data_IF_955994587962
#
_entry.id   IF_955994587962
#
_cell.length_a   1.000
_cell.length_b   1.000
_cell.length_c   1.000
_cell.angle_alpha   90.00
_cell.angle_beta   90.00
_cell.angle_gamma   90.00
#
_symmetry.space_group_name_H-M   'P 1'
#
loop_
_entity.id
_entity.type
_entity.pdbx_description
1 polymer ?
#
# COMPACT_ATOMS: atom_id res chain seq x y z
N UNK A 1 -16.11 -24.73 -5.20
CA UNK A 1 -15.88 -25.96 -4.83
C UNK A 1 -13.60 -25.64 -5.06
N UNK A 2 -13.43 -25.32 -6.33
CA UNK A 2 -12.60 -25.10 -7.48
C UNK A 2 -12.13 -24.10 -6.30
N UNK A 3 -12.52 -22.81 -6.42
CA UNK A 3 -11.87 -22.03 -5.50
C UNK A 3 -11.38 -22.33 -4.50
N UNK A 4 -11.87 -22.28 -3.68
CA UNK A 4 -11.79 -23.14 -2.05
C UNK A 4 -10.40 -24.16 -2.18
N UNK A 5 -10.66 -24.89 -3.11
CA UNK A 5 -9.62 -25.69 -3.24
C UNK A 5 -7.79 -25.19 -3.81
N UNK A 6 -8.40 -24.14 -4.73
CA UNK A 6 -6.73 -23.56 -5.06
C UNK A 6 -6.50 -22.74 -3.76
N UNK A 7 -7.25 -22.41 -2.91
CA UNK A 7 -6.68 -21.65 -1.37
C UNK A 7 -6.22 -22.50 -0.59
N UNK A 8 -6.62 -23.77 -0.54
CA UNK A 8 -5.72 -24.68 0.53
C UNK A 8 -4.58 -25.22 -0.70
N UNK A 9 -4.05 -25.45 -1.40
CA UNK A 9 -3.17 -25.70 -2.71
C UNK A 9 -2.39 -24.05 -2.04
N UNK A 10 -2.99 -23.21 -2.35
CA UNK A 10 -1.49 -21.96 -1.75
C UNK A 10 -1.28 -22.06 -0.85
N UNK A 11 -1.78 -22.43 0.68
CA UNK A 11 -1.55 -22.64 1.99
C UNK A 11 -0.94 -23.47 2.05
N UNK A 12 -0.46 -24.75 1.17
CA UNK A 12 0.54 -25.67 1.00
C UNK A 12 1.42 -25.37 -0.13
N UNK A 13 1.32 -24.30 0.12
CA UNK A 13 2.90 -23.87 -1.39
C UNK A 13 2.85 -24.82 -2.70
N UNK A 14 1.46 -25.02 -2.97
CA UNK A 14 1.29 -26.31 -4.51
C UNK A 14 1.03 -25.11 -5.18
N UNK A 15 1.17 -23.96 -5.77
CA UNK A 15 0.88 -22.95 -6.30
C UNK A 15 0.55 -23.46 -7.64
N UNK A 16 1.25 -24.52 -8.22
CA UNK A 16 0.73 -24.99 -9.91
C UNK A 16 -1.27 -25.41 -9.58
N UNK A 17 -1.03 -26.38 -8.49
CA UNK A 17 -2.32 -26.67 -8.82
C UNK A 17 -3.78 -25.63 -8.50
N UNK A 18 -3.18 -25.05 -7.47
CA UNK A 18 -3.67 -23.84 -7.41
C UNK A 18 -4.23 -23.00 -8.17
N UNK A 19 -3.41 -22.54 -9.03
CA UNK A 19 -3.53 -21.92 -10.48
C UNK A 19 -4.55 -22.83 -11.25
N UNK A 20 -4.29 -24.26 -11.56
CA UNK A 20 -5.12 -24.43 -11.84
C UNK A 20 -6.43 -24.90 -11.87
N UNK A 21 -6.28 -24.92 -10.42
CA UNK A 21 -7.86 -24.93 -10.06
C UNK A 21 -9.19 -23.16 -10.02
N UNK A 22 -8.01 -22.49 -9.88
CA UNK A 22 -8.77 -21.07 -10.33
C UNK A 22 -9.12 -21.07 -11.65
N UNK A 23 -8.18 -21.55 -12.85
CA UNK A 23 -8.26 -21.72 -13.62
C UNK A 23 -9.48 -22.23 -14.09
N UNK A 24 -9.61 -23.83 -13.22
CA UNK A 24 -11.33 -24.42 -13.86
C UNK A 24 -12.20 -23.55 -13.25
N UNK A 25 -12.05 -22.75 -12.12
CA UNK A 25 -13.33 -21.80 -11.46
C UNK A 25 -13.99 -21.22 -12.60
N UNK A 26 -12.69 -20.07 -13.43
CA UNK A 26 -13.16 -19.35 -14.56
C UNK A 26 -13.91 -19.93 -15.32
N UNK A 27 -13.38 -20.85 -15.79
CA UNK A 27 -13.62 -21.87 -17.19
C UNK A 27 -15.25 -22.78 -16.88
N UNK A 28 -15.81 -22.78 -15.60
CA UNK A 28 -17.07 -22.84 -15.23
C UNK A 28 -18.12 -21.92 -16.30
N UNK A 29 -19.00 -22.90 -16.95
CA UNK A 29 -20.29 -22.31 -18.00
C UNK A 29 -20.84 -21.48 -17.16
N UNK A 30 -21.05 -21.98 -15.57
CA UNK A 30 -22.26 -21.29 -14.98
C UNK A 30 -21.65 -20.44 -13.15
N UNK A 31 -20.28 -19.71 -13.81
CA UNK A 31 -19.88 -19.42 -13.07
C UNK A 31 -20.28 -17.95 -12.82
N UNK A 32 -21.09 -17.04 -11.85
CA UNK A 32 -20.90 -15.89 -11.43
C UNK A 32 -20.33 -14.76 -11.56
N UNK A 33 -19.88 -13.59 -12.09
CA UNK A 33 -19.08 -13.13 -12.32
C UNK A 33 -18.47 -12.64 -11.01
N UNK A 34 -19.50 -12.16 -9.57
CA UNK A 34 -18.25 -12.62 -8.37
C UNK A 34 -17.49 -13.56 -8.38
N UNK A 35 -17.88 -14.68 -8.68
CA UNK A 35 -17.13 -16.06 -8.80
C UNK A 35 -15.94 -16.16 -9.33
N UNK A 36 -16.30 -15.25 -10.99
CA UNK A 36 -14.92 -15.25 -11.47
C UNK A 36 -13.86 -14.13 -10.93
N UNK A 37 -14.33 -13.13 -10.36
CA UNK A 37 -13.71 -11.77 -9.86
C UNK A 37 -12.96 -12.69 -8.53
N UNK A 38 -13.55 -13.48 -8.17
CA UNK A 38 -12.60 -14.49 -6.98
C UNK A 38 -11.27 -14.84 -7.11
N UNK A 39 -11.77 -15.71 -8.14
CA UNK A 39 -11.23 -16.94 -8.72
C UNK A 39 -9.71 -16.19 -9.43
N UNK A 40 -10.34 -15.12 -10.37
CA UNK A 40 -9.43 -14.29 -11.13
C UNK A 40 -8.31 -13.78 -9.75
N UNK A 41 -8.78 -13.13 -8.95
CA UNK A 41 -7.65 -12.19 -8.12
C UNK A 41 -7.03 -13.30 -7.39
N UNK A 42 -7.11 -14.46 -7.06
CA UNK A 42 -6.28 -15.13 -6.23
C UNK A 42 -5.45 -15.72 -7.32
N UNK A 43 -5.46 -15.89 -8.04
CA UNK A 43 -4.64 -16.50 -9.52
C UNK A 43 -3.62 -15.36 -9.69
N UNK A 44 -4.02 -14.15 -9.72
CA UNK A 44 -3.32 -13.10 -10.18
C UNK A 44 -2.28 -13.07 -8.81
N UNK A 45 -3.06 -13.19 -7.38
CA UNK A 45 -1.76 -13.00 -6.73
C UNK A 45 -0.54 -14.41 -6.38
N UNK A 46 -1.24 -15.60 -6.69
CA UNK A 46 -0.38 -16.53 -6.85
C UNK A 46 0.45 -16.35 -8.00
N UNK A 47 0.18 -15.82 -9.28
CA UNK A 47 0.98 -15.60 -10.26
C UNK A 47 2.70 -14.41 -9.63
N UNK A 48 1.61 -13.14 -9.58
CA UNK A 48 2.57 -12.32 -8.23
C UNK A 48 3.84 -13.02 -7.96
N UNK A 49 3.28 -13.94 -6.55
CA UNK A 49 3.95 -14.71 -5.88
C UNK A 49 5.31 -15.23 -6.23
N UNK A 50 4.63 -15.92 -7.56
CA UNK A 50 5.92 -16.79 -8.81
C UNK A 50 6.77 -15.97 -9.31
N UNK A 51 6.54 -14.45 -9.59
CA UNK A 51 7.26 -14.03 -10.38
C UNK A 51 6.71 -13.37 -11.70
N UNK A 52 5.46 -14.33 -11.88
CA UNK A 52 4.70 -13.66 -13.61
C UNK A 52 4.01 -12.34 -13.56
N UNK A 53 4.42 -11.44 -13.50
CA UNK A 53 3.79 -10.14 -13.26
C UNK A 53 3.32 -9.75 -13.91
N UNK A 54 3.38 -10.13 -15.50
CA UNK A 54 2.58 -9.99 -16.53
C UNK A 54 1.08 -11.12 -16.69
N UNK A 55 1.61 -12.16 -16.19
CA UNK A 55 -0.15 -13.05 -16.04
C UNK A 55 -0.42 -12.54 -14.46
N UNK A 56 -0.45 -12.15 -14.15
CA UNK A 56 -0.99 -11.02 -12.95
C UNK A 56 -1.81 -10.71 -13.66
N UNK A 57 -0.88 -9.08 -14.17
CA UNK A 57 -1.77 -8.09 -14.54
C UNK A 57 -2.71 -8.64 -15.62
N UNK A 58 -2.58 -9.37 -16.03
CA UNK A 58 -3.77 -9.68 -17.32
C UNK A 58 -4.92 -10.50 -16.19
N UNK A 59 -4.33 -11.00 -15.30
CA UNK A 59 -5.97 -11.28 -14.40
C UNK A 59 -6.51 -10.31 -13.64
N UNK A 60 -5.88 -9.11 -13.13
CA UNK A 60 -6.35 -8.01 -12.44
C UNK A 60 -7.02 -7.24 -13.84
N UNK A 61 -6.74 -6.94 -15.26
CA UNK A 61 -7.32 -6.26 -15.70
C UNK A 61 -8.34 -7.07 -16.02
N UNK A 62 -8.70 -8.56 -16.34
CA UNK A 62 -9.60 -8.94 -16.68
C UNK A 62 -11.01 -9.01 -15.23
N UNK A 63 -10.47 -8.59 -14.33
CA UNK A 63 -11.44 -8.46 -13.20
C UNK A 63 -12.05 -6.77 -13.83
N UNK A 64 -10.90 -5.96 -13.88
CA UNK A 64 -11.39 -4.27 -14.17
C UNK A 64 -12.78 -4.19 -14.86
N UNK A 65 -12.51 -5.52 -15.94
CA UNK A 65 -13.31 -5.22 -17.53
C UNK A 65 -14.44 -6.21 -17.61
N UNK A 66 -14.62 -7.03 -16.21
CA UNK A 66 -15.65 -7.85 -15.86
C UNK A 66 -17.08 -7.10 -15.84
N UNK A 67 -17.99 -7.32 -16.29
CA UNK A 67 -19.27 -6.76 -16.35
C UNK A 67 -19.96 -7.48 -14.40
N UNK A 68 -20.26 -6.42 -14.00
CA UNK A 68 -20.94 -7.16 -12.57
C UNK A 68 -19.85 -7.21 -11.52
N UNK A 69 -19.00 -7.17 -11.82
CA UNK A 69 -17.60 -7.56 -10.95
C UNK A 69 -18.13 -6.31 -9.74
N UNK A 70 -18.09 -7.22 -8.21
CA UNK A 70 -18.18 -6.70 -7.24
C UNK A 70 -17.11 -5.61 -6.57
N UNK A 71 -17.58 -4.17 -6.28
CA UNK A 71 -16.52 -3.25 -6.39
C UNK A 71 -15.28 -3.07 -5.45
N UNK A 72 -15.81 -4.50 -3.83
CA UNK A 72 -14.41 -4.59 -3.99
C UNK A 72 -13.17 -5.35 -4.73
N UNK A 73 -13.87 -6.31 -5.17
CA UNK A 73 -12.97 -6.81 -6.11
C UNK A 73 -12.24 -5.88 -7.42
N UNK A 74 -13.02 -4.82 -7.75
CA UNK A 74 -12.50 -4.00 -8.58
C UNK A 74 -11.37 -3.01 -7.83
N UNK A 75 -11.21 -2.64 -6.81
CA UNK A 75 -10.42 -1.72 -5.95
C UNK A 75 -9.49 -2.90 -5.75
N UNK A 76 -9.56 -4.23 -5.40
CA UNK A 76 -8.35 -5.07 -5.21
C UNK A 76 -7.76 -5.38 -6.13
N UNK A 77 -8.30 -5.53 -6.98
CA UNK A 77 -7.58 -5.52 -8.48
C UNK A 77 -6.69 -4.33 -9.07
N UNK A 78 -7.08 -3.30 -8.70
CA UNK A 78 -6.47 -1.81 -8.78
C UNK A 78 -5.70 -2.22 -8.42
N UNK A 79 -5.26 -2.43 -6.80
CA UNK A 79 -4.03 -2.63 -6.05
C UNK A 79 -3.10 -3.02 -6.78
N UNK A 80 -3.67 -4.06 -6.77
CA UNK A 80 -2.83 -5.77 -6.83
C UNK A 80 -2.09 -5.56 -8.73
N UNK A 81 -2.67 -4.68 -9.32
CA UNK A 81 -2.60 -4.28 -10.91
C UNK A 81 -1.16 -2.89 -10.90
N UNK A 82 -1.75 -2.32 -9.81
CA UNK A 82 -0.56 -0.99 -9.68
C UNK A 82 0.74 -2.01 -9.08
N UNK A 83 0.46 -2.97 -8.19
CA UNK A 83 1.84 -3.51 -7.94
C UNK A 83 2.69 -3.87 -8.89
N UNK A 84 1.96 -5.19 -9.86
CA UNK A 84 2.57 -5.44 -10.86
C UNK A 84 2.93 -4.49 -11.85
N UNK A 85 2.23 -3.46 -11.64
CA UNK A 85 3.20 -2.48 -12.92
C UNK A 85 3.85 -1.86 -12.57
N UNK A 86 4.25 -1.44 -11.02
CA UNK A 86 5.45 -1.02 -9.99
C UNK A 86 6.69 -2.02 -10.21
N UNK A 87 6.77 -3.46 -10.03
CA UNK A 87 7.29 -4.62 -10.66
C UNK A 87 7.85 -4.14 -11.78
N UNK A 88 7.02 -3.60 -12.70
CA UNK A 88 7.47 -4.28 -13.91
C UNK A 88 7.97 -2.47 -14.40
N UNK A 89 8.31 -1.68 -13.28
CA UNK A 89 8.40 -0.34 -13.40
C UNK A 89 7.85 0.61 -14.94
N UNK A 90 6.35 0.74 -14.51
CA UNK A 90 5.62 1.39 -15.21
C UNK A 90 5.03 1.83 -13.93
N UNK A 91 5.48 3.44 -13.98
CA UNK A 91 5.04 4.33 -12.50
C UNK A 91 3.72 4.95 -13.09
N UNK A 92 3.42 4.82 -14.35
CA UNK A 92 2.26 6.00 -14.84
C UNK A 92 1.15 4.93 -14.88
N UNK A 93 0.80 3.59 -15.29
CA UNK A 93 -0.16 2.92 -15.14
C UNK A 93 -0.37 2.43 -14.02
N UNK A 94 0.80 2.28 -12.84
CA UNK A 94 0.33 2.20 -11.39
C UNK A 94 -0.05 3.22 -10.94
N UNK A 95 0.16 4.43 -11.10
CA UNK A 95 -0.42 5.59 -10.74
C UNK A 95 -1.93 5.90 -11.04
N UNK A 96 -2.31 5.30 -12.58
CA UNK A 96 -3.40 5.75 -12.96
C UNK A 96 -4.17 4.53 -11.79
N UNK A 97 -4.15 3.19 -11.66
CA UNK A 97 -4.77 2.35 -11.37
C UNK A 97 -4.84 2.61 -9.62
N UNK A 98 -4.11 3.32 -8.78
CA UNK A 98 -4.24 4.14 -7.70
C UNK A 98 -4.97 4.70 -7.37
N UNK A 99 -4.85 6.13 -8.37
CA UNK A 99 -5.99 7.21 -8.63
C UNK A 99 -7.65 6.39 -8.77
N UNK A 100 -7.41 5.60 -10.16
CA UNK A 100 -9.04 4.49 -9.96
C UNK A 100 -9.30 3.98 -8.99
N UNK A 101 -8.66 3.26 -7.72
CA UNK A 101 -9.04 2.73 -6.78
C UNK A 101 -9.23 3.59 -5.78
N UNK A 102 -8.78 4.83 -5.83
CA UNK A 102 -9.01 5.81 -4.64
C UNK A 102 -10.33 6.76 -4.93
N UNK A 103 -11.06 6.79 -6.33
CA UNK A 103 -11.73 7.17 -6.89
C UNK A 103 -12.87 6.22 -6.68
N UNK A 104 -13.09 4.86 -6.44
CA UNK A 104 -14.09 3.71 -6.35
C UNK A 104 -14.30 4.14 -4.73
N UNK A 105 -13.00 3.81 -3.86
CA UNK A 105 -13.23 4.20 -2.46
C UNK A 105 -14.06 5.08 -1.65
N UNK A 106 -13.70 6.46 -2.64
CA UNK A 106 -14.37 7.84 -2.08
C UNK A 106 -15.67 7.77 -2.55
N UNK A 107 -16.01 6.72 -3.13
CA UNK A 107 -17.79 6.75 -3.60
C UNK A 107 -18.42 6.03 -2.44
N UNK A 108 -17.74 4.97 -2.04
CA UNK A 108 -18.04 4.47 -0.95
C UNK A 108 -16.62 3.68 -0.39
N UNK A 109 -17.02 4.34 1.21
CA UNK A 109 -15.91 4.42 1.99
C UNK A 109 -15.90 2.92 2.69
N UNK A 110 -16.67 2.09 2.53
CA UNK A 110 -16.49 0.90 2.78
C UNK A 110 -15.46 0.00 2.70
N UNK A 111 -15.05 0.35 1.04
CA UNK A 111 -14.65 0.14 0.07
C UNK A 111 -12.88 0.40 0.66
N UNK A 112 -12.51 1.41 0.97
CA UNK A 112 -11.28 2.03 1.47
C UNK A 112 -10.52 0.70 2.45
N UNK A 113 -9.41 0.12 1.49
CA UNK A 113 -8.38 -0.78 2.31
C UNK A 113 -7.44 -0.55 2.89
N UNK A 114 -6.89 -0.46 4.03
CA UNK A 114 -5.31 -0.37 4.52
C UNK A 114 -4.09 -0.55 3.31
N UNK A 115 -3.89 -1.60 2.60
CA UNK A 115 -3.15 -1.68 0.60
C UNK A 115 -3.48 -1.06 0.03
N UNK A 116 -4.37 -0.14 -0.27
CA UNK A 116 -4.69 0.90 -1.16
C UNK A 116 -3.68 2.04 -0.87
N UNK A 117 -3.85 2.70 0.41
CA UNK A 117 -3.54 3.68 1.32
C UNK A 117 -2.02 3.39 1.38
N UNK A 118 -1.23 2.47 1.36
CA UNK A 118 -0.24 1.70 1.52
C UNK A 118 0.51 1.97 0.79
N UNK A 119 0.12 1.38 -0.51
CA UNK A 119 0.33 1.42 -2.03
C UNK A 119 0.14 2.45 -2.24
N UNK A 120 -0.31 3.96 -2.46
CA UNK A 120 -0.66 5.40 -2.71
C UNK A 120 0.97 5.72 -1.96
N UNK A 121 1.08 5.99 -0.45
CA UNK A 121 1.61 6.19 -0.25
C UNK A 121 3.44 5.94 -0.92
N UNK A 122 3.80 4.41 -0.67
CA UNK A 122 4.92 4.24 -0.87
C UNK A 122 5.08 4.48 -3.04
N UNK A 123 3.97 4.60 -3.76
CA UNK A 123 4.50 5.13 -5.12
C UNK A 123 4.67 6.83 -4.58
N UNK A 124 4.17 7.47 -4.15
CA UNK A 124 3.74 8.72 -3.65
C UNK A 124 5.67 9.37 -3.48
N UNK A 125 5.78 8.63 -2.75
CA UNK A 125 7.11 9.30 -1.79
C UNK A 125 8.20 8.12 -2.50
N UNK A 126 8.34 7.05 -3.57
CA UNK A 126 9.15 6.52 -4.09
C UNK A 126 9.80 7.62 -5.47
N UNK A 127 8.59 8.04 -5.89
CA UNK A 127 8.55 8.54 -7.09
C UNK A 127 9.44 10.06 -6.80
N UNK A 128 10.09 10.70 -7.95
CA UNK A 128 10.83 11.84 -7.76
C UNK A 128 9.75 12.93 -7.48
N UNK A 129 10.39 14.06 -6.78
CA UNK A 129 9.02 15.54 -6.21
C UNK A 129 9.14 16.12 -7.85
N UNK A 130 9.92 15.62 -8.64
CA UNK A 130 9.70 16.67 -10.15
C UNK A 130 8.99 15.11 -10.78
N UNK A 131 8.01 14.52 -10.55
CA UNK A 131 7.57 14.09 -11.40
C UNK A 131 5.95 14.42 -11.58
N UNK A 132 5.18 13.78 -12.90
CA UNK A 132 3.89 14.28 -13.01
C UNK A 132 2.96 13.30 -12.10
N UNK A 133 3.49 12.08 -12.12
CA UNK A 133 2.61 11.00 -10.74
C UNK A 133 2.81 11.13 -9.52
N UNK A 134 3.63 12.02 -9.18
CA UNK A 134 3.93 11.95 -7.63
C UNK A 134 3.30 13.41 -7.43
N UNK A 135 3.22 14.30 -8.28
CA UNK A 135 2.54 15.51 -8.06
C UNK A 135 0.70 15.20 -8.17
N UNK A 136 0.56 13.94 -9.03
CA UNK A 136 -1.01 13.54 -8.95
C UNK A 136 -1.67 13.19 -7.84
N UNK A 137 -0.38 11.97 -7.56
CA UNK A 137 -0.62 11.18 -6.03
C UNK A 137 -0.98 12.22 -4.71
N UNK A 138 0.19 13.28 -4.99
CA UNK A 138 0.10 13.96 -3.49
C UNK A 138 -0.68 14.87 -3.43
N UNK A 139 -1.52 15.83 -4.66
CA UNK A 139 -2.70 15.90 -4.60
C UNK A 139 -3.81 15.21 -3.89
N UNK A 140 -3.90 14.50 -4.92
CA UNK A 140 -5.21 13.40 -3.76
C UNK A 140 -5.02 13.02 -2.40
N UNK A 141 -3.81 12.78 -1.89
CA UNK A 141 -3.35 12.63 -0.78
C UNK A 141 -4.19 13.46 -0.16
N UNK A 142 -3.58 14.76 -0.42
CA UNK A 142 -3.86 16.01 0.52
C UNK A 142 -5.44 16.35 0.38
N UNK A 143 -6.01 15.83 -0.87
CA UNK A 143 -8.10 16.67 -0.63
C UNK A 143 -8.34 14.88 0.52
N UNK A 144 -7.83 13.98 0.23
CA UNK A 144 -8.29 13.25 0.93
C UNK A 144 -8.12 13.37 2.86
N UNK A 145 -6.95 14.43 3.24
CA UNK A 145 -6.38 13.80 5.08
C UNK A 145 -7.72 15.57 4.66
N UNK A 146 -7.68 16.29 4.03
CA UNK A 146 -8.62 17.49 4.09
C UNK A 146 -10.22 17.18 4.42
N UNK A 147 -10.48 16.52 3.87
CA UNK A 147 -11.97 15.64 4.08
C UNK A 147 -11.96 14.85 5.57
N UNK A 148 -10.83 14.33 5.94
CA UNK A 148 -11.06 13.52 7.23
C UNK A 148 -11.11 13.72 8.66
N UNK A 149 -11.67 13.31 9.70
CA UNK A 149 -11.55 13.59 10.88
C UNK A 149 -10.05 13.29 11.21
N UNK A 150 -10.10 14.39 12.52
CA UNK A 150 -8.50 14.21 12.85
C UNK A 150 -8.25 13.08 13.38
N UNK A 151 -9.15 12.03 14.27
CA UNK A 151 -8.65 10.84 14.42
C UNK A 151 -8.32 10.04 13.40
N UNK A 152 -8.80 10.03 12.35
CA UNK A 152 -8.47 9.49 11.05
C UNK A 152 -7.18 9.97 10.43
N UNK A 153 -7.07 11.24 10.43
CA UNK A 153 -6.12 11.93 9.74
C UNK A 153 -4.92 10.89 10.80
N UNK A 154 -4.35 10.72 12.19
CA UNK A 154 -3.69 10.95 12.94
C UNK A 154 -3.57 9.06 12.92
N UNK A 155 -4.74 8.18 12.52
CA UNK A 155 -4.28 7.15 12.54
C UNK A 155 -3.86 6.49 11.04
N UNK A 156 -4.29 7.39 10.16
CA UNK A 156 -3.83 7.54 8.35
C UNK A 156 -2.18 7.37 8.65
N UNK A 157 -1.66 8.59 9.55
CA UNK A 157 -0.43 9.59 9.40
C UNK A 157 0.19 8.19 10.35
N UNK A 158 0.33 7.68 11.12
CA UNK A 158 0.94 7.01 12.12
C UNK A 158 1.27 5.37 11.39
N UNK A 159 0.03 5.16 10.71
CA UNK A 159 0.47 3.71 9.86
C UNK A 159 1.53 4.41 8.92
N UNK A 160 1.31 5.44 8.06
CA UNK A 160 2.96 5.58 7.25
C UNK A 160 3.78 5.64 7.28
N UNK A 161 3.94 6.18 8.92
CA UNK A 161 5.44 6.08 10.01
C UNK A 161 6.23 4.86 9.96
N UNK A 162 4.59 4.06 10.72
CA UNK A 162 4.67 2.51 10.72
C UNK A 162 5.45 2.08 9.80
N UNK A 163 5.13 1.92 8.59
CA UNK A 163 5.34 1.10 7.49
C UNK A 163 6.43 1.99 6.99
N UNK A 164 6.84 2.77 6.59
CA UNK A 164 8.25 3.05 6.10
C UNK A 164 9.61 3.13 7.36
N UNK A 165 8.97 2.67 8.38
CA UNK A 165 10.26 2.21 9.23
C UNK A 165 10.25 0.80 8.84
N UNK A 166 8.96 -0.05 8.84
CA UNK A 166 9.52 -1.50 8.76
C UNK A 166 10.05 -1.62 7.15
N UNK A 167 9.94 -0.84 6.29
CA UNK A 167 10.68 -1.18 5.18
C UNK A 167 11.71 -0.65 4.82
N UNK A 168 12.70 -0.23 6.10
CA UNK A 168 14.10 0.67 6.36
C UNK A 168 13.95 1.92 5.40
N UNK A 169 12.31 2.35 4.80
CA UNK A 169 12.80 3.71 3.76
C UNK A 169 12.73 5.01 5.24
N UNK A 170 14.08 5.12 5.04
CA UNK A 170 14.08 6.74 6.16
C UNK A 170 13.85 7.85 5.79
N UNK A 171 14.29 7.90 3.82
CA UNK A 171 13.41 9.19 3.31
C UNK A 171 11.87 9.30 3.20
N UNK A 172 10.89 8.00 2.46
CA UNK A 172 9.55 7.94 3.20
C UNK A 172 8.82 8.49 4.45
N UNK A 173 9.86 7.88 5.48
CA UNK A 173 9.64 8.49 6.73
C UNK A 173 9.80 9.78 7.45
N UNK A 174 11.06 10.35 6.87
CA UNK A 174 11.09 11.76 7.30
C UNK A 174 9.99 12.96 6.27
N UNK A 175 9.98 12.72 5.22
CA UNK A 175 9.02 13.20 4.41
C UNK A 175 7.53 12.86 4.54
N UNK A 176 7.10 11.76 5.25
CA UNK A 176 5.79 11.71 5.76
C UNK A 176 5.77 12.17 7.03
N UNK A 177 6.53 12.16 8.05
CA UNK A 177 6.59 12.78 9.08
C UNK A 177 6.50 14.55 8.66
N UNK A 178 7.34 14.94 8.33
CA UNK A 178 7.02 16.32 7.94
C UNK A 178 5.70 16.57 7.70
N UNK A 179 5.53 15.88 6.60
CA UNK A 179 3.52 16.15 6.03
C UNK A 179 2.48 16.03 7.39
N UNK A 180 3.03 15.43 8.05
CA UNK A 180 2.29 15.01 9.53
C UNK A 180 1.98 16.33 10.15
N UNK A 181 3.78 16.87 10.30
CA UNK A 181 3.65 18.02 11.22
C UNK A 181 3.01 19.40 11.52
N UNK A 182 3.04 18.56 9.76
CA UNK A 182 1.96 20.51 8.86
C UNK A 182 0.78 20.34 9.88
N UNK A 183 0.13 18.86 9.67
CA UNK A 183 -1.46 19.19 9.92
C UNK A 183 -1.65 20.06 11.12
N UNK A 184 -0.86 20.76 11.88
CA UNK A 184 -1.40 21.58 12.90
C UNK A 184 -2.55 20.63 14.05
N UNK A 185 -2.24 18.99 14.01
CA UNK A 185 -2.81 18.31 14.87
C UNK A 185 -2.33 18.04 16.38
N UNK A 186 -2.38 18.92 17.49
CA UNK A 186 -2.13 18.81 18.62
C UNK A 186 -1.87 17.36 19.16
N UNK A 187 -2.57 16.47 19.30
CA UNK A 187 -2.29 15.27 19.51
C UNK A 187 -1.23 14.51 18.71
N UNK A 188 -1.18 14.67 17.46
CA UNK A 188 0.27 14.43 16.38
C UNK A 188 1.05 15.20 17.14
N UNK A 189 1.05 16.64 17.54
CA UNK A 189 2.72 17.26 18.27
C UNK A 189 3.22 16.91 19.51
N UNK A 190 1.73 16.21 20.09
CA UNK A 190 2.15 15.93 21.49
C UNK A 190 2.59 14.46 21.02
N UNK A 191 2.45 13.53 20.59
CA UNK A 191 2.57 12.37 20.55
C UNK A 191 4.18 11.57 19.63
N UNK A 192 4.21 12.89 18.84
CA UNK A 192 5.54 13.06 17.73
C UNK A 192 6.55 14.04 18.54
N UNK A 193 6.53 14.53 19.31
CA UNK A 193 7.19 15.05 19.81
C UNK A 193 9.05 14.50 20.53
N UNK A 194 8.51 12.95 21.16
CA UNK A 194 10.09 12.15 20.89
C UNK A 194 10.75 11.73 19.23
N UNK A 195 10.02 11.73 18.58
CA UNK A 195 10.45 11.33 17.33
C UNK A 195 11.34 12.37 16.65
N UNK A 196 10.87 13.74 16.86
CA UNK A 196 11.80 15.23 16.29
C UNK A 196 12.91 14.40 16.06
N UNK A 197 14.23 14.07 17.51
CA UNK A 197 15.28 13.78 17.52
C UNK A 197 15.87 12.55 16.08
N UNK A 198 15.11 11.77 15.79
CA UNK A 198 14.87 10.88 14.94
C UNK A 198 14.36 11.07 13.31
N UNK A 199 13.67 11.86 13.46
CA UNK A 199 13.74 12.75 12.26
C UNK A 199 14.86 13.53 11.58
N UNK A 200 15.26 14.62 12.38
CA UNK A 200 16.77 15.11 12.72
C UNK A 200 17.84 14.00 12.13
N UNK A 201 18.21 13.28 12.89
CA UNK A 201 18.94 11.87 12.38
C UNK A 201 18.88 11.56 11.62
N UNK A 202 17.67 10.83 10.68
CA UNK A 202 17.52 10.53 9.66
C UNK A 202 17.58 11.45 8.45
N UNK A 203 17.27 12.43 8.39
CA UNK A 203 17.67 13.75 7.77
C UNK A 203 19.21 14.22 7.47
N UNK A 204 20.12 13.34 8.32
CA UNK A 204 21.39 13.63 7.98
C UNK A 204 22.22 14.69 9.23
N UNK A 205 21.23 15.05 10.11
CA UNK A 205 22.12 15.58 11.06
C UNK A 205 22.77 14.63 12.64
N UNK A 206 23.55 13.97 12.28
CA UNK A 206 24.45 12.92 13.06
C UNK A 206 24.15 13.17 14.45
N UNK A 207 24.18 14.35 15.09
CA UNK A 207 24.47 14.78 16.30
C UNK A 207 22.77 15.26 17.14
N UNK A 208 21.54 14.77 16.22
CA UNK A 208 20.90 15.07 16.60
C UNK A 208 20.36 14.16 18.25
N UNK A 209 20.67 13.29 17.97
CA UNK A 209 20.63 12.11 19.50
C UNK A 209 21.29 13.14 20.67
N UNK A 210 22.51 13.44 20.91
CA UNK A 210 23.04 13.52 21.83
C UNK A 210 22.64 14.53 22.63
N UNK A 211 21.84 15.64 21.95
CA UNK A 211 21.22 17.02 23.27
C UNK A 211 20.26 15.91 24.06
N UNK A 212 19.92 14.51 23.91
CA UNK A 212 18.73 14.14 24.41
C UNK A 212 19.19 13.77 25.75
N UNK A 213 17.92 13.16 26.89
CA UNK A 213 18.01 12.58 27.49
C UNK A 213 18.46 11.03 27.68
N UNK A 214 19.19 10.35 28.27
CA UNK A 214 19.39 8.96 28.77
C UNK A 214 18.53 7.81 28.39
N UNK A 215 17.24 8.27 28.40
CA UNK A 215 15.95 7.10 28.43
C UNK A 215 14.94 7.69 27.35
N UNK A 216 15.46 9.05 26.65
CA UNK A 216 14.93 9.15 25.53
C UNK A 216 16.04 8.71 23.96
N UNK A 217 17.29 9.01 24.64
CA UNK A 217 18.21 8.61 23.33
C UNK A 217 17.96 7.29 23.41
N UNK A 218 17.62 5.97 24.51
CA UNK A 218 17.63 4.55 24.35
C UNK A 218 16.51 4.23 23.37
N UNK A 219 15.52 4.92 23.80
CA UNK A 219 13.83 4.92 22.87
C UNK A 219 14.31 5.38 21.30
N UNK A 220 15.22 6.41 21.40
CA UNK A 220 15.62 7.11 19.60
C UNK A 220 16.23 5.94 19.24
N UNK A 221 17.01 5.31 20.05
CA UNK A 221 18.28 4.59 19.29
C UNK A 221 17.55 2.86 19.01
N UNK A 222 16.87 2.60 19.76
CA UNK A 222 15.80 0.88 19.68
C UNK A 222 14.74 1.54 18.57
N UNK A 223 14.35 2.82 18.34
CA UNK A 223 13.16 2.97 17.15
C UNK A 223 14.26 3.22 15.93
N UNK A 224 15.52 3.76 15.68
CA UNK A 224 16.07 3.83 14.88
C UNK A 224 16.98 2.25 14.48
N UNK A 225 17.02 1.37 14.73
CA UNK A 225 17.13 -0.06 14.60
C UNK A 225 16.17 -0.40 13.79
N UNK A 226 14.82 -0.17 13.96
CA UNK A 226 14.06 -0.98 13.36
C UNK A 226 14.22 -0.59 11.91
N UNK A 227 14.49 0.24 11.82
CA UNK A 227 15.51 0.51 9.83
C UNK A 227 16.27 0.21 9.47
N UNK A 228 17.02 -0.26 10.15
CA UNK A 228 18.23 -1.31 10.08
C UNK A 228 18.15 -2.83 9.82
N UNK A 229 16.76 -2.97 10.60
CA UNK A 229 16.55 -4.81 10.22
C UNK A 229 16.08 -4.94 9.57
N UNK A 230 15.10 -3.88 8.22
CA UNK A 230 14.60 -3.94 7.57
C UNK A 230 15.33 -4.36 5.99
N UNK A 231 16.43 -3.51 6.20
CA UNK A 231 17.19 -3.62 4.83
C UNK A 231 18.12 -4.28 4.55
#
# INVERSE_FOLDING_TARGET
>A
ACNNRGICHDRLGDNEAAIADYTRAIELEDAAPPQIANALLNRGVTQGQLGNAAAALADYTRIVELKEAPPEHMVLALVNRATAHSVLGDARSETEDLLAALELSARDPTLQMHNLIHALAKTCWRLPAATEERRRLKGKIDALFGTMQETAKLALGTAFLTIAQRHGDARLWCESWDYLVALENAPIQENLGPLVAVRAHLGGAGDALHPLAVEERVFAQEFLSGFKEAG
#
